data_IF_257515919657
#
_entry.id   IF_257515919657
#
_cell.length_a   1.000
_cell.length_b   1.000
_cell.length_c   1.000
_cell.angle_alpha   90.00
_cell.angle_beta   90.00
_cell.angle_gamma   90.00
#
_symmetry.space_group_name_H-M   'P 1'
#
loop_
_entity.id
_entity.type
_entity.pdbx_description
1 polymer ?
#
# COMPACT_ATOMS: atom_id res chain seq x y z
N UNK A 1 -0.70 -3.95 -40.69
CA UNK A 1 0.16 -2.40 -40.61
C UNK A 1 -0.49 -1.09 -41.38
N UNK A 2 -1.31 -0.64 -40.37
CA UNK A 2 -1.91 0.73 -40.94
C UNK A 2 -1.41 1.84 -40.28
N UNK A 3 -0.59 2.64 -41.02
CA UNK A 3 -0.11 3.83 -40.35
C UNK A 3 -1.62 5.19 -40.86
N UNK A 4 -2.19 5.55 -39.48
CA UNK A 4 -3.02 6.97 -40.06
C UNK A 4 -2.08 8.39 -39.36
N UNK A 5 -1.49 9.06 -40.46
CA UNK A 5 -1.07 10.48 -40.66
C UNK A 5 -2.04 10.91 -40.08
N UNK A 6 -1.50 11.93 -38.98
CA UNK A 6 -2.18 12.98 -38.53
C UNK A 6 -2.34 14.24 -39.29
N UNK A 7 -3.09 14.77 -39.82
CA UNK A 7 -3.33 15.93 -40.87
C UNK A 7 -2.82 17.08 -39.97
N UNK A 8 -1.49 18.26 -40.10
CA UNK A 8 -1.66 19.33 -39.34
C UNK A 8 -2.46 20.46 -40.12
N UNK A 9 -3.23 21.04 -39.59
CA UNK A 9 -4.13 22.34 -40.21
C UNK A 9 -2.96 23.50 -39.49
N UNK A 10 -2.88 24.43 -40.21
CA UNK A 10 -2.08 25.82 -40.50
C UNK A 10 -2.89 26.56 -40.30
N UNK A 11 -2.56 26.90 -39.34
CA UNK A 11 -3.57 28.06 -39.04
C UNK A 11 -2.63 29.57 -39.03
N UNK A 12 -2.78 30.58 -40.34
CA UNK A 12 -1.99 31.84 -40.82
C UNK A 12 -3.07 32.57 -39.29
N UNK A 13 -1.99 33.14 -38.39
CA UNK A 13 -2.46 34.59 -37.57
C UNK A 13 -1.32 35.39 -38.54
N UNK A 14 -2.10 36.36 -38.72
CA UNK A 14 -2.04 37.71 -39.03
C UNK A 14 -1.64 38.49 -37.78
N UNK A 15 -0.62 39.15 -37.44
CA UNK A 15 0.45 40.13 -36.45
C UNK A 15 -0.55 41.25 -36.65
N UNK A 16 -0.80 42.07 -35.64
CA UNK A 16 -0.71 43.78 -35.47
C UNK A 16 0.59 43.77 -34.93
N UNK A 17 1.31 45.16 -34.82
CA UNK A 17 2.56 46.06 -34.63
C UNK A 17 2.21 46.77 -33.46
N UNK A 18 3.02 46.68 -32.48
CA UNK A 18 3.74 47.95 -31.48
C UNK A 18 2.95 48.01 -30.75
N UNK A 19 3.40 48.56 -29.35
CA UNK A 19 4.61 49.47 -28.93
C UNK A 19 4.79 48.99 -27.35
N UNK A 20 5.74 49.07 -27.20
CA UNK A 20 6.53 49.92 -25.61
C UNK A 20 6.44 48.87 -24.63
N UNK A 21 7.94 48.69 -23.64
CA UNK A 21 8.40 47.80 -22.79
C UNK A 21 7.86 48.56 -21.51
N UNK A 22 7.37 47.11 -20.40
CA UNK A 22 8.92 47.40 -19.74
C UNK A 22 9.39 46.17 -18.85
N UNK A 23 10.34 46.19 -18.60
CA UNK A 23 10.60 44.50 -17.53
C UNK A 23 10.62 43.52 -17.42
N UNK A 24 11.96 43.10 -18.04
CA UNK A 24 11.83 41.49 -17.72
C UNK A 24 12.24 41.59 -16.88
N UNK A 25 11.02 40.87 -15.77
CA UNK A 25 10.86 39.77 -14.77
C UNK A 25 11.56 38.58 -14.80
N UNK A 26 13.10 38.19 -14.45
CA UNK A 26 13.77 37.12 -15.32
C UNK A 26 13.10 36.26 -14.66
N UNK A 27 12.39 34.83 -15.59
CA UNK A 27 12.11 33.60 -15.22
C UNK A 27 13.15 33.07 -14.15
N UNK A 28 12.18 32.90 -13.11
CA UNK A 28 12.97 32.14 -12.05
C UNK A 28 13.29 30.67 -13.05
N UNK A 29 13.94 30.10 -13.00
CA UNK A 29 14.43 29.27 -13.36
C UNK A 29 14.20 28.22 -11.80
N UNK A 30 13.31 27.77 -11.77
CA UNK A 30 12.55 27.06 -11.08
C UNK A 30 13.81 25.72 -10.71
N UNK A 31 14.39 26.08 -9.93
CA UNK A 31 15.78 24.48 -10.17
C UNK A 31 14.74 23.27 -9.74
N UNK A 32 15.56 22.34 -10.77
CA UNK A 32 15.25 21.28 -11.02
C UNK A 32 14.63 20.35 -9.44
N UNK A 33 14.81 20.52 -8.25
CA UNK A 33 14.66 20.49 -6.80
C UNK A 33 13.53 21.09 -6.80
N UNK A 34 13.55 21.99 -6.57
CA UNK A 34 12.44 22.58 -6.28
C UNK A 34 10.91 22.27 -7.32
N UNK A 35 10.89 21.80 -8.47
CA UNK A 35 10.30 21.53 -9.07
C UNK A 35 9.65 20.10 -8.70
N UNK A 36 10.63 19.38 -8.44
CA UNK A 36 10.26 18.11 -7.68
C UNK A 36 9.44 18.54 -6.26
N UNK A 37 9.90 18.84 -5.59
CA UNK A 37 9.63 19.11 -3.92
C UNK A 37 7.93 19.75 -4.46
N UNK A 38 7.92 20.95 -5.27
CA UNK A 38 6.16 21.05 -5.91
C UNK A 38 5.38 20.06 -6.37
N UNK A 39 6.03 19.39 -7.13
CA UNK A 39 5.16 18.28 -7.86
C UNK A 39 5.23 16.94 -6.94
N UNK A 40 6.17 16.53 -5.67
CA UNK A 40 5.86 15.69 -4.93
C UNK A 40 5.05 16.08 -3.74
N UNK A 41 5.09 17.59 -3.36
CA UNK A 41 4.12 18.08 -2.41
C UNK A 41 2.67 17.93 -2.50
N UNK A 42 2.12 18.25 -4.11
CA UNK A 42 0.99 17.75 -4.67
C UNK A 42 1.11 16.56 -4.98
N UNK A 43 1.21 16.26 -5.38
CA UNK A 43 0.78 14.54 -5.48
C UNK A 43 0.95 14.11 -4.11
N UNK A 44 1.39 14.23 -2.97
CA UNK A 44 1.09 13.71 -1.41
C UNK A 44 -0.31 14.47 -0.97
N UNK A 45 -0.13 15.76 -1.61
CA UNK A 45 -1.55 16.37 -0.75
C UNK A 45 -2.72 15.67 -1.40
N UNK A 46 -2.75 15.10 -2.66
CA UNK A 46 -3.97 14.78 -3.76
C UNK A 46 -4.36 13.59 -3.19
N UNK A 47 -3.21 13.09 -2.70
CA UNK A 47 -3.36 11.08 -2.43
C UNK A 47 -4.09 11.62 -1.01
N UNK A 48 -3.42 12.12 0.21
CA UNK A 48 -4.16 12.28 1.45
C UNK A 48 -5.82 12.72 1.46
N UNK A 49 -5.86 13.24 0.11
CA UNK A 49 -7.37 13.71 0.12
C UNK A 49 -8.07 12.43 -0.35
N UNK A 50 -7.68 12.29 -1.26
CA UNK A 50 -8.06 10.75 -2.12
C UNK A 50 -8.36 9.50 -1.30
N UNK A 51 -7.29 9.50 -0.38
CA UNK A 51 -7.48 8.44 0.43
C UNK A 51 -8.09 8.69 1.89
N UNK A 52 -8.98 9.76 2.26
CA UNK A 52 -9.95 9.79 3.23
C UNK A 52 -11.30 9.15 2.47
N UNK A 53 -11.38 9.34 1.19
CA UNK A 53 -12.59 9.44 0.77
C UNK A 53 -12.60 7.37 0.63
N UNK A 54 -14.27 7.10 0.87
CA UNK A 54 -14.43 5.40 0.94
C UNK A 54 -14.11 4.69 0.03
N UNK A 55 -14.64 5.59 -1.54
CA UNK A 55 -14.66 5.27 -2.98
C UNK A 55 -12.78 4.79 -3.07
N UNK A 56 -12.02 5.41 -2.69
CA UNK A 56 -10.54 5.25 -3.21
C UNK A 56 -9.70 4.61 -2.29
N UNK A 57 -10.14 4.56 -1.25
CA UNK A 57 -9.15 3.38 -0.08
C UNK A 57 -10.24 2.07 -0.16
N UNK A 58 -9.49 1.20 -0.06
CA UNK A 58 -9.94 -0.29 0.31
C UNK A 58 -10.32 -0.41 2.07
N UNK A 59 -11.07 -1.14 2.33
CA UNK A 59 -11.61 -1.10 3.77
C UNK A 59 -11.14 -2.11 4.40
N UNK A 60 -10.04 -3.00 3.87
CA UNK A 60 -9.82 -4.30 5.15
C UNK A 60 -8.26 -4.14 5.45
N UNK A 61 -7.67 -2.79 5.45
CA UNK A 61 -6.72 -2.47 6.31
C UNK A 61 -6.79 -2.84 7.54
N UNK A 62 -5.32 -3.32 8.26
CA UNK A 62 -5.39 -3.69 9.86
C UNK A 62 -5.70 -2.08 10.33
N UNK A 63 -6.90 -2.32 11.36
CA UNK A 63 -6.83 -1.09 11.68
C UNK A 63 -5.93 -0.30 13.03
N UNK A 64 -5.03 0.36 12.50
CA UNK A 64 -4.27 1.39 13.07
C UNK A 64 -3.23 2.11 12.19
N UNK A 65 -3.67 3.57 12.63
CA UNK A 65 -3.23 4.20 11.50
C UNK A 65 -1.76 4.37 11.13
N UNK A 66 -1.10 4.01 11.74
CA UNK A 66 0.19 4.07 11.80
C UNK A 66 1.36 2.97 10.62
N UNK A 67 0.19 2.30 10.95
CA UNK A 67 0.58 1.44 9.46
C UNK A 67 -0.20 1.75 8.33
N UNK A 68 -0.74 2.84 8.08
CA UNK A 68 -1.00 3.40 6.60
C UNK A 68 -0.47 4.48 6.45
N UNK A 69 0.81 5.00 7.17
CA UNK A 69 1.44 6.00 6.98
C UNK A 69 2.89 5.51 6.00
N UNK A 70 2.38 5.36 5.09
CA UNK A 70 3.79 5.70 4.03
C UNK A 70 4.49 6.83 3.72
N UNK A 71 5.47 6.80 3.54
CA UNK A 71 6.53 8.01 3.38
C UNK A 71 7.31 7.70 1.60
N UNK A 72 7.90 8.63 0.83
CA UNK A 72 8.04 7.89 0.03
C UNK A 72 9.99 8.17 -0.08
N UNK A 73 9.83 8.97 1.42
CA UNK A 73 11.38 8.98 1.84
C UNK A 73 11.71 8.31 2.58
N UNK A 74 12.44 7.35 2.06
CA UNK A 74 13.42 6.12 2.78
C UNK A 74 12.53 5.40 3.60
N UNK A 75 11.08 5.07 3.02
CA UNK A 75 10.37 4.31 3.69
C UNK A 75 9.19 4.74 4.46
N UNK A 76 10.17 5.40 5.54
CA UNK A 76 9.52 6.00 6.40
C UNK A 76 9.98 4.94 8.13
N UNK A 77 9.21 5.02 9.18
CA UNK A 77 9.67 4.50 10.35
C UNK A 77 9.41 2.86 9.64
N UNK A 78 8.61 3.04 8.71
CA UNK A 78 7.80 1.70 8.79
C UNK A 78 8.54 1.01 8.45
N UNK A 79 9.48 1.26 6.53
CA UNK A 79 10.59 0.43 5.94
C UNK A 79 11.26 -0.21 6.71
N UNK A 80 11.58 1.27 7.90
CA UNK A 80 12.93 0.53 8.81
C UNK A 80 12.58 -0.52 9.63
N UNK A 81 11.84 -0.95 10.01
CA UNK A 81 11.26 -1.93 10.91
C UNK A 81 11.53 -2.99 10.22
N UNK A 82 11.86 -3.44 8.85
CA UNK A 82 11.59 -4.47 8.18
C UNK A 82 12.37 -5.31 7.69
N UNK A 83 13.67 -4.15 7.90
CA UNK A 83 15.23 -4.31 7.30
C UNK A 83 15.09 -4.52 5.74
N UNK A 84 16.35 -5.51 5.62
CA UNK A 84 16.09 -5.84 4.26
C UNK A 84 15.69 -7.22 3.98
N UNK A 85 15.22 -7.91 4.07
CA UNK A 85 14.06 -9.25 4.23
C UNK A 85 12.64 -8.78 2.73
N UNK A 86 12.71 -9.18 1.78
CA UNK A 86 11.85 -8.56 0.57
C UNK A 86 10.77 -9.83 1.47
N UNK A 87 10.82 -11.41 1.22
CA UNK A 87 10.11 -12.03 2.09
C UNK A 87 9.32 -11.89 3.32
N UNK A 88 9.97 -11.05 4.38
CA UNK A 88 9.41 -10.26 5.38
C UNK A 88 8.40 -9.38 5.26
N UNK A 89 9.24 -8.44 3.90
CA UNK A 89 8.48 -7.37 3.99
C UNK A 89 7.08 -7.80 3.07
N UNK A 90 6.63 -8.36 2.23
CA UNK A 90 5.74 -8.92 1.00
C UNK A 90 4.62 -9.71 2.53
N UNK A 91 4.87 -10.36 3.14
CA UNK A 91 4.34 -11.07 4.43
C UNK A 91 3.86 -9.54 4.91
N UNK A 92 4.68 -9.21 5.42
CA UNK A 92 3.94 -7.51 6.06
C UNK A 92 2.82 -6.55 5.12
N UNK A 93 3.06 -6.42 4.03
CA UNK A 93 2.25 -6.23 3.02
C UNK A 93 1.01 -6.70 3.12
N UNK A 94 1.22 -8.27 2.48
CA UNK A 94 0.12 -8.96 2.91
C UNK A 94 -0.86 -8.96 4.12
N UNK A 95 -0.32 -8.79 4.98
CA UNK A 95 -1.24 -8.54 6.82
C UNK A 95 -2.17 -7.53 7.05
N UNK A 96 -1.29 -6.49 6.42
CA UNK A 96 -1.76 -4.74 6.27
C UNK A 96 -2.28 -4.65 5.81
N UNK A 97 -2.55 -4.98 4.21
CA UNK A 97 -3.50 -4.59 3.63
C UNK A 97 -4.63 -5.95 2.91
N UNK A 98 -4.37 -6.27 4.11
CA UNK A 98 -5.46 -7.30 3.54
C UNK A 98 -5.32 -8.53 2.04
N UNK A 99 -4.22 -9.01 1.59
CA UNK A 99 -3.60 -9.23 0.35
C UNK A 99 -3.08 -10.80 0.69
N UNK A 100 -2.80 -11.30 1.87
CA UNK A 100 -2.31 -12.88 1.91
C UNK A 100 -3.57 -13.77 1.32
N UNK A 101 -2.89 -14.48 1.13
CA UNK A 101 -3.52 -15.43 0.11
C UNK A 101 -4.88 -17.02 1.01
N UNK A 102 -5.37 -16.15 2.09
CA UNK A 102 -5.75 -16.93 3.13
C UNK A 102 -7.14 -17.02 2.66
N UNK A 103 -8.07 -17.33 3.39
CA UNK A 103 -9.51 -17.51 3.56
C UNK A 103 -10.41 -16.52 3.31
N UNK A 104 -9.72 -15.52 4.12
CA UNK A 104 -10.34 -14.14 4.11
C UNK A 104 -10.50 -13.49 2.78
N UNK A 105 -8.80 -13.50 2.23
CA UNK A 105 -9.11 -13.32 0.74
C UNK A 105 -9.82 -13.74 -0.56
N UNK A 106 -9.50 -14.92 -0.44
CA UNK A 106 -10.07 -15.97 -1.38
C UNK A 106 -11.91 -16.11 -0.97
N UNK A 107 -12.75 -15.89 -0.32
CA UNK A 107 -13.70 -15.15 -0.03
C UNK A 107 -14.03 -14.35 -1.42
N UNK A 108 -13.43 -13.40 -1.31
CA UNK A 108 -13.31 -12.79 -2.04
C UNK A 108 -13.66 -12.54 -3.23
N UNK A 109 -12.28 -13.20 -4.19
CA UNK A 109 -11.69 -13.16 -5.06
C UNK A 109 -11.57 -14.42 -6.16
N UNK A 110 -11.69 -15.50 -5.02
CA UNK A 110 -11.52 -16.97 -5.15
C UNK A 110 -12.83 -17.53 -4.40
N UNK A 111 -14.18 -17.57 -4.51
CA UNK A 111 -15.04 -17.82 -3.85
C UNK A 111 -15.68 -19.56 -4.06
N UNK A 112 -14.62 -20.49 -4.99
CA UNK A 112 -14.67 -21.52 -4.83
C UNK A 112 -13.61 -22.29 -4.33
N UNK A 113 -12.18 -21.41 -4.01
CA UNK A 113 -11.24 -22.32 -3.54
C UNK A 113 -11.93 -22.47 -1.74
N UNK A 114 -10.90 -23.50 -1.33
CA UNK A 114 -10.68 -23.65 0.14
C UNK A 114 -10.40 -22.13 0.59
N UNK A 115 -11.41 -21.70 2.14
CA UNK A 115 -11.44 -21.04 2.82
C UNK A 115 -10.55 -21.38 4.37
N UNK A 116 -10.78 -22.57 4.69
CA UNK A 116 -10.74 -23.47 5.76
C UNK A 116 -9.37 -23.41 6.41
N UNK A 117 -8.99 -23.05 7.58
CA UNK A 117 -7.58 -22.89 8.15
C UNK A 117 -6.99 -24.56 8.16
N UNK A 118 -5.76 -24.65 7.56
CA UNK A 118 -5.34 -26.35 7.51
C UNK A 118 -4.79 -26.81 9.05
N UNK A 119 -5.12 -25.88 9.64
CA UNK A 119 -5.24 -26.77 11.83
C UNK A 119 -5.42 -26.50 12.38
N UNK A 120 -6.92 -26.15 12.15
CA UNK A 120 -8.10 -26.29 12.94
C UNK A 120 -9.66 -25.98 12.27
N UNK A 121 -10.83 -26.08 12.65
CA UNK A 121 -11.96 -25.82 11.95
C UNK A 121 -12.52 -24.87 12.22
N UNK A 122 -11.60 -23.23 12.08
CA UNK A 122 -12.25 -22.35 11.22
C UNK A 122 -11.69 -21.67 10.08
N UNK A 123 -12.43 -20.63 9.76
CA UNK A 123 -12.02 -19.76 8.57
C UNK A 123 -10.83 -19.08 8.47
N UNK A 124 -10.06 -19.71 7.81
CA UNK A 124 -8.42 -18.99 7.95
C UNK A 124 -8.19 -16.88 7.61
N UNK A 125 -9.08 -16.15 8.80
CA UNK A 125 -8.79 -14.64 8.38
C UNK A 125 -7.73 -14.16 9.35
N UNK A 126 -7.32 -12.93 9.06
CA UNK A 126 -6.24 -12.20 9.69
C UNK A 126 -6.80 -11.90 11.33
N UNK A 127 -7.49 -11.91 11.47
CA UNK A 127 -8.37 -11.86 13.25
C UNK A 127 -7.97 -13.81 13.49
N UNK A 128 -8.35 -14.75 13.04
CA UNK A 128 -8.27 -16.08 13.79
C UNK A 128 -6.78 -16.18 13.82
N UNK A 129 -6.04 -15.63 12.58
CA UNK A 129 -3.86 -16.05 12.72
C UNK A 129 -4.05 -15.43 13.39
N UNK A 130 -3.76 -13.96 13.47
CA UNK A 130 -3.14 -13.13 15.02
C UNK A 130 -3.68 -13.36 16.50
N UNK A 131 -5.27 -13.71 16.61
CA UNK A 131 -5.20 -14.21 17.87
C UNK A 131 -6.08 -15.47 18.50
N UNK A 132 -5.74 -16.56 17.43
CA UNK A 132 -6.74 -17.89 18.18
C UNK A 132 -5.81 -19.45 17.47
N UNK A 133 -5.31 -18.85 16.62
CA UNK A 133 -5.09 -20.31 15.40
C UNK A 133 -4.48 -21.14 16.34
N UNK A 134 -4.29 -22.42 16.18
CA UNK A 134 -3.64 -23.18 17.04
C UNK A 134 -1.89 -23.34 16.45
N UNK A 135 -1.86 -22.88 15.19
CA UNK A 135 -0.88 -23.14 14.35
C UNK A 135 0.43 -21.88 15.34
N UNK A 136 0.27 -20.87 15.20
CA UNK A 136 0.86 -19.83 15.05
C UNK A 136 0.92 -19.07 16.56
N UNK A 137 2.29 -19.01 17.00
CA UNK A 137 3.24 -18.74 18.35
C UNK A 137 2.96 -17.46 18.52
N UNK A 138 2.25 -16.71 19.33
CA UNK A 138 1.59 -15.27 19.83
C UNK A 138 2.96 -14.61 20.89
N UNK A 139 2.96 -13.62 20.91
CA UNK A 139 3.59 -13.27 21.82
C UNK A 139 2.91 -12.78 23.43
N UNK A 140 1.61 -13.01 23.22
CA UNK A 140 0.63 -12.41 24.26
C UNK A 140 -0.73 -13.12 23.35
N UNK A 141 -1.79 -13.09 24.25
CA UNK A 141 -2.79 -13.39 24.38
C UNK A 141 -4.00 -11.66 23.42
N UNK A 142 -4.68 -12.15 22.80
CA UNK A 142 -5.56 -10.85 22.07
C UNK A 142 -4.72 -10.07 20.97
N UNK A 143 -3.46 -10.62 20.82
CA UNK A 143 -2.18 -10.16 20.16
C UNK A 143 -3.04 -9.19 18.75
N UNK A 144 -4.33 -9.60 18.11
CA UNK A 144 -4.71 -8.68 16.82
C UNK A 144 -5.40 -7.35 18.10
N UNK A 145 -5.93 -6.67 18.98
CA UNK A 145 -5.92 -6.27 19.51
C UNK A 145 -4.79 -4.74 20.25
N UNK A 146 -4.05 -5.73 20.79
CA UNK A 146 -2.98 -5.17 20.77
C UNK A 146 -2.50 -4.61 20.07
N UNK A 147 -2.09 -5.10 18.41
CA UNK A 147 -1.59 -4.10 17.71
C UNK A 147 -2.66 -2.97 17.20
N UNK A 148 -3.60 -3.20 17.17
CA UNK A 148 -4.52 -2.11 16.46
C UNK A 148 -4.28 -0.77 17.58
N UNK A 149 -4.18 -1.02 18.78
CA UNK A 149 -3.86 -0.21 20.07
C UNK A 149 -2.34 0.34 20.39
N UNK A 150 -1.21 0.04 19.80
CA UNK A 150 0.14 -0.33 20.09
C UNK A 150 0.43 1.10 19.01
N UNK A 151 1.29 1.78 19.81
CA UNK A 151 2.12 3.35 18.97
C UNK A 151 3.43 2.60 18.40
N UNK A 152 3.59 1.31 18.06
CA UNK A 152 4.90 0.20 17.62
C UNK A 152 4.22 -0.70 17.07
N UNK A 153 3.06 -0.48 16.14
CA UNK A 153 2.25 -2.10 15.40
C UNK A 153 3.57 -2.65 14.72
N UNK A 154 4.07 -1.87 14.00
CA UNK A 154 5.22 -2.12 13.21
C UNK A 154 6.39 -3.53 13.20
N UNK A 155 6.90 -2.69 14.83
CA UNK A 155 7.64 -3.94 15.05
C UNK A 155 7.28 -4.72 15.89
N UNK A 156 6.03 -4.88 16.19
CA UNK A 156 5.10 -6.29 17.23
C UNK A 156 4.56 -6.81 15.98
N UNK A 157 4.00 -6.66 14.80
CA UNK A 157 3.91 -7.47 13.78
C UNK A 157 5.16 -8.05 12.70
N UNK A 158 6.10 -6.86 12.89
CA UNK A 158 7.52 -8.22 12.44
C UNK A 158 8.19 -8.81 13.26
N UNK A 159 8.04 -8.91 14.62
CA UNK A 159 8.53 -9.79 15.56
C UNK A 159 7.92 -10.99 15.10
N UNK A 160 6.47 -10.91 15.21
CA UNK A 160 5.17 -11.95 15.16
C UNK A 160 5.55 -12.95 13.59
N UNK A 161 5.88 -11.98 12.89
CA UNK A 161 6.05 -12.61 11.25
C UNK A 161 7.30 -13.08 11.26
N UNK A 162 8.50 -12.87 12.12
CA UNK A 162 9.63 -13.47 12.18
C UNK A 162 9.51 -15.12 12.82
N UNK A 163 8.73 -14.83 13.91
CA UNK A 163 8.68 -15.83 15.12
C UNK A 163 7.67 -16.86 14.05
N UNK A 164 7.02 -16.39 12.91
CA UNK A 164 6.04 -17.53 12.72
C UNK A 164 6.46 -17.40 10.75
N UNK A 165 7.60 -17.80 10.29
CA UNK A 165 8.25 -18.00 9.10
C UNK A 165 7.04 -17.88 7.89
N UNK A 166 6.03 -18.44 7.62
CA UNK A 166 5.08 -18.55 7.08
C UNK A 166 3.85 -18.21 7.09
N UNK A 167 3.40 -17.41 7.99
CA UNK A 167 2.48 -16.90 8.13
C UNK A 167 2.12 -15.82 7.14
N UNK A 168 0.81 -15.88 6.54
CA UNK A 168 0.78 -14.86 5.63
C UNK A 168 0.93 -15.16 4.19
N UNK A 169 1.86 -16.13 4.04
CA UNK A 169 3.09 -16.54 2.42
C UNK A 169 1.96 -17.46 1.65
N UNK A 170 1.87 -17.86 1.07
CA UNK A 170 1.48 -18.98 0.40
C UNK A 170 1.58 -20.32 0.70
N UNK A 171 2.49 -20.42 1.75
CA UNK A 171 2.89 -21.88 1.80
C UNK A 171 2.06 -22.42 3.02
N UNK A 172 1.15 -21.25 3.91
CA UNK A 172 -0.10 -21.78 4.73
C UNK A 172 -1.24 -21.35 4.21
N UNK A 173 -1.51 -21.12 3.01
CA UNK A 173 -2.95 -20.80 1.91
C UNK A 173 -3.47 -22.34 2.22
N UNK A 174 -4.74 -21.94 2.29
CA UNK A 174 -5.69 -23.09 2.73
C UNK A 174 -5.17 -23.91 1.50
N UNK A 175 -5.24 -25.23 1.75
CA UNK A 175 -4.98 -26.45 0.99
C UNK A 175 -6.39 -26.46 0.12
N UNK A 176 -6.01 -26.80 -1.37
CA UNK A 176 -7.31 -27.07 -2.00
C UNK A 176 -8.08 -28.69 -1.67
N UNK A 177 -9.12 -28.46 -1.99
CA UNK A 177 -10.68 -29.44 -1.54
C UNK A 177 -10.05 -30.41 -2.47
N UNK A 178 -9.47 -31.79 -2.53
CA UNK A 178 -9.47 -33.28 -2.54
C UNK A 178 -10.88 -33.38 -3.04
#
# INVERSE_FOLDING_TARGET
>A
MNGRTCRQVDVKLTEPESSTGPQYRGEVVDGHAYARQRVTGGVTKEWHLLAQLPSHIGHSFLPNSRLRKVSHIKGGPFLAAFGDSSPLAARLARTILNHAPIGEFRSRFFPHENITCNWCPARQTRRHILNSCTHYNRPRERFLEFLINSSEPGAHLASFLTDNMTAFSFTDAPAPRI
#
